data_IF_854914699800
#
_entry.id   IF_854914699800
#
_cell.length_a   1.000
_cell.length_b   1.000
_cell.length_c   1.000
_cell.angle_alpha   90.00
_cell.angle_beta   90.00
_cell.angle_gamma   90.00
#
_symmetry.space_group_name_H-M   'P 1'
#
loop_
_entity.id
_entity.type
_entity.pdbx_description
1 polymer ?
#
# COMPACT_ATOMS: atom_id res chain seq x y z
N UNK A 1 49.56 -0.43 -0.67
CA UNK A 1 49.90 -0.21 -2.02
C UNK A 1 48.48 1.20 -1.74
N UNK A 2 49.00 2.58 -2.54
CA UNK A 2 48.18 3.57 -2.36
C UNK A 2 47.15 3.19 -2.86
N UNK A 3 45.80 3.46 -2.95
CA UNK A 3 44.89 3.06 -3.29
C UNK A 3 44.32 4.87 -4.18
N UNK A 4 45.59 5.05 -5.07
CA UNK A 4 45.17 6.51 -5.99
C UNK A 4 43.87 6.46 -6.69
N UNK A 5 42.94 7.15 -6.01
CA UNK A 5 41.87 7.72 -6.27
C UNK A 5 42.30 8.25 -7.69
N UNK A 6 41.53 7.81 -8.73
CA UNK A 6 41.72 8.01 -9.81
C UNK A 6 40.02 9.17 -10.65
N UNK A 7 40.05 9.71 -11.49
CA UNK A 7 39.65 10.41 -11.83
C UNK A 7 37.67 9.59 -12.24
N UNK A 8 38.33 8.13 -12.56
CA UNK A 8 36.69 7.29 -13.06
C UNK A 8 36.26 6.71 -12.03
N UNK A 9 37.13 6.64 -10.93
CA UNK A 9 36.41 6.07 -9.39
C UNK A 9 36.22 7.27 -8.70
N UNK A 10 35.78 8.55 -9.11
CA UNK A 10 34.95 9.58 -9.07
C UNK A 10 33.86 9.49 -9.51
N UNK A 11 34.10 9.40 -10.81
CA UNK A 11 32.64 9.47 -11.94
C UNK A 11 31.62 8.39 -11.28
N UNK A 12 32.29 7.18 -10.99
CA UNK A 12 31.91 5.87 -10.90
C UNK A 12 31.14 6.19 -9.53
N UNK A 13 31.88 6.70 -8.32
CA UNK A 13 31.14 7.20 -7.08
C UNK A 13 29.79 8.10 -6.75
N UNK A 14 30.07 9.28 -8.05
CA UNK A 14 28.92 10.20 -8.16
C UNK A 14 27.98 9.29 -8.97
N UNK A 15 27.63 8.78 -9.80
CA UNK A 15 27.12 7.87 -10.58
C UNK A 15 26.19 7.11 -9.84
N UNK A 16 27.20 6.23 -9.07
CA UNK A 16 26.29 5.62 -7.55
C UNK A 16 25.60 6.12 -6.67
N UNK A 17 26.05 7.41 -6.03
CA UNK A 17 25.42 8.25 -5.24
C UNK A 17 24.02 8.54 -5.62
N UNK A 18 24.56 9.40 -6.83
CA UNK A 18 23.28 9.86 -7.78
C UNK A 18 21.71 9.05 -7.22
N UNK A 19 22.58 7.68 -8.60
CA UNK A 19 21.00 6.62 -8.50
C UNK A 19 20.51 5.75 -7.17
N UNK A 20 21.74 5.94 -6.15
CA UNK A 20 20.99 5.05 -4.85
C UNK A 20 20.42 6.28 -4.30
N UNK A 21 20.73 7.87 -4.04
CA UNK A 21 19.49 8.67 -3.82
C UNK A 21 18.39 9.10 -4.38
N UNK A 22 18.45 9.15 -6.01
CA UNK A 22 16.81 9.00 -6.38
C UNK A 22 16.33 7.84 -6.50
N UNK A 23 16.80 6.30 -6.43
CA UNK A 23 16.47 5.55 -6.08
C UNK A 23 15.67 5.83 -4.94
N UNK A 24 16.44 6.22 -3.22
CA UNK A 24 15.88 6.04 -1.74
C UNK A 24 14.46 7.39 -2.15
N UNK A 25 15.05 8.41 -2.64
CA UNK A 25 13.71 9.33 -3.20
C UNK A 25 12.33 9.21 -3.72
N UNK A 26 12.64 8.30 -4.59
CA UNK A 26 11.23 7.53 -5.44
C UNK A 26 10.77 6.85 -4.14
N UNK A 27 11.05 6.06 -3.63
CA UNK A 27 10.78 4.81 -2.51
C UNK A 27 9.99 5.66 -2.16
N UNK A 28 10.92 6.93 -0.63
CA UNK A 28 10.09 7.87 0.27
C UNK A 28 8.67 8.19 0.07
N UNK A 29 8.67 8.81 -1.26
CA UNK A 29 7.32 9.11 -2.28
C UNK A 29 6.38 8.43 -2.40
N UNK A 30 6.94 7.15 -2.55
CA UNK A 30 5.79 6.05 -3.09
C UNK A 30 4.96 5.40 -1.50
N UNK A 31 5.68 5.45 -0.85
CA UNK A 31 5.47 5.16 0.47
C UNK A 31 4.46 6.55 1.31
N UNK A 32 5.34 7.47 0.92
CA UNK A 32 4.08 8.69 1.72
C UNK A 32 3.25 9.07 1.06
N UNK A 33 3.12 8.25 -0.22
CA UNK A 33 1.50 8.49 -0.97
C UNK A 33 0.71 7.36 -0.94
N UNK A 34 1.28 6.54 -0.75
CA UNK A 34 0.42 4.77 -0.09
C UNK A 34 -0.20 5.40 1.02
N UNK A 35 0.24 5.78 1.98
CA UNK A 35 0.41 5.68 3.34
C UNK A 35 -0.95 7.04 3.46
N UNK A 36 -0.85 8.12 3.05
CA UNK A 36 -1.46 9.13 2.90
C UNK A 36 -3.08 8.92 2.32
N UNK A 37 -2.93 8.08 1.20
CA UNK A 37 -4.18 7.57 0.36
C UNK A 37 -5.09 6.47 1.07
N UNK A 38 -4.15 5.76 1.85
CA UNK A 38 -4.80 4.96 2.91
C UNK A 38 -5.44 5.38 4.19
N UNK A 39 -4.95 6.28 4.86
CA UNK A 39 -5.23 7.47 5.52
C UNK A 39 -6.41 8.13 5.41
N UNK A 40 -6.47 8.31 4.11
CA UNK A 40 -8.15 9.14 3.83
C UNK A 40 -8.96 7.88 4.18
N UNK A 41 -8.83 6.94 3.53
CA UNK A 41 -9.48 6.03 3.33
C UNK A 41 -9.68 5.41 4.67
N UNK A 42 -9.48 5.31 5.85
CA UNK A 42 -9.47 5.36 7.25
C UNK A 42 -9.83 6.19 7.61
N UNK A 43 -10.21 7.74 7.72
CA UNK A 43 -10.79 8.36 7.90
C UNK A 43 -11.99 8.77 7.83
N UNK A 44 -12.54 8.64 6.75
CA UNK A 44 -13.74 8.11 5.83
C UNK A 44 -14.42 7.02 6.50
N UNK A 45 -13.80 5.72 6.80
CA UNK A 45 -14.60 4.71 7.26
C UNK A 45 -15.09 5.10 8.80
N UNK A 46 -13.79 6.23 9.25
CA UNK A 46 -14.25 6.12 10.97
C UNK A 46 -15.51 6.97 10.86
N UNK A 47 -15.05 8.31 10.21
CA UNK A 47 -16.46 9.04 10.42
C UNK A 47 -17.66 8.31 10.10
N UNK A 48 -17.93 7.53 8.89
CA UNK A 48 -18.96 6.26 8.71
C UNK A 48 -19.26 5.86 9.93
N UNK A 49 -18.55 4.98 10.72
CA UNK A 49 -18.56 4.91 11.99
C UNK A 49 -19.38 5.70 13.29
N UNK A 50 -18.35 6.74 13.31
CA UNK A 50 -18.63 7.63 14.49
C UNK A 50 -19.23 8.95 13.93
N UNK A 51 -18.82 9.39 13.08
CA UNK A 51 -19.42 10.60 12.62
C UNK A 51 -21.02 11.02 13.57
N UNK A 52 -20.85 12.01 14.23
CA UNK A 52 -22.21 12.52 14.94
C UNK A 52 -22.63 12.87 13.96
N UNK A 53 -22.55 13.77 13.07
CA UNK A 53 -23.46 13.99 11.94
C UNK A 53 -23.51 13.10 10.53
N UNK A 54 -22.71 11.68 10.91
CA UNK A 54 -23.17 10.85 9.57
C UNK A 54 -24.54 11.47 8.52
N UNK A 55 -25.62 10.59 9.35
CA UNK A 55 -26.97 10.72 8.90
C UNK A 55 -26.75 11.72 8.02
N UNK A 56 -26.58 12.91 8.13
CA UNK A 56 -27.07 14.12 7.14
C UNK A 56 -26.48 14.44 5.63
N UNK A 57 -25.14 13.52 5.41
CA UNK A 57 -24.87 13.46 3.93
C UNK A 57 -24.82 12.10 3.21
N UNK A 58 -24.83 11.13 4.37
CA UNK A 58 -25.29 9.47 3.69
C UNK A 58 -24.77 9.21 2.42
N UNK A 59 -25.64 8.90 1.50
CA UNK A 59 -25.26 8.29 -0.21
C UNK A 59 -24.14 9.87 -0.74
N UNK A 60 -24.26 10.96 -0.63
CA UNK A 60 -23.61 12.33 -1.05
C UNK A 60 -22.17 12.37 -0.29
N UNK A 61 -21.97 11.47 1.10
CA UNK A 61 -20.51 11.66 1.46
C UNK A 61 -19.50 12.23 0.84
N UNK A 62 -19.56 11.13 -0.13
CA UNK A 62 -18.03 11.00 -1.56
C UNK A 62 -17.94 12.56 -2.00
N UNK A 63 -19.51 12.91 -2.75
CA UNK A 63 -19.15 14.06 -3.52
C UNK A 63 -19.17 15.30 -2.41
N UNK A 64 -20.05 15.56 -1.08
CA UNK A 64 -19.67 16.65 -0.38
C UNK A 64 -18.26 16.88 0.28
N UNK A 65 -17.23 15.48 0.46
CA UNK A 65 -15.68 15.41 0.76
C UNK A 65 -15.15 15.90 -0.78
N UNK A 66 -15.43 15.61 -1.47
CA UNK A 66 -14.53 16.06 -2.75
C UNK A 66 -14.53 17.50 -3.13
N UNK A 67 -16.09 17.83 -2.58
CA UNK A 67 -16.43 19.47 -3.20
C UNK A 67 -15.09 20.25 -1.97
N UNK A 68 -15.59 19.63 -0.48
CA UNK A 68 -14.62 20.73 0.54
C UNK A 68 -13.49 20.55 0.13
N UNK A 69 -12.83 19.49 -0.41
CA UNK A 69 -11.44 19.40 -0.91
C UNK A 69 -10.91 19.51 -2.30
N UNK A 70 -11.75 20.46 -2.70
CA UNK A 70 -11.04 20.83 -4.14
C UNK A 70 -9.44 21.37 -4.36
N UNK A 71 -9.15 21.98 -3.34
CA UNK A 71 -7.59 22.39 -3.62
C UNK A 71 -6.77 20.78 -3.25
N UNK A 72 -7.14 19.95 -3.32
CA UNK A 72 -6.26 18.72 -3.07
C UNK A 72 -5.82 18.10 -4.01
N UNK A 73 -5.20 17.56 -4.94
CA UNK A 73 -5.05 16.75 -5.98
C UNK A 73 -5.28 15.08 -5.70
N UNK A 74 -5.95 14.46 -6.39
CA UNK A 74 -6.64 12.95 -6.52
C UNK A 74 -7.49 13.12 -5.35
N UNK A 75 -8.18 13.94 -5.17
CA UNK A 75 -9.22 13.59 -4.16
C UNK A 75 -10.65 14.10 -4.44
N UNK A 76 -10.65 13.55 -5.90
CA UNK A 76 -12.23 13.52 -6.55
C UNK A 76 -12.81 11.89 -6.36
N UNK A 77 -14.55 12.04 -6.10
CA UNK A 77 -15.61 11.38 -5.36
C UNK A 77 -15.32 10.13 -5.81
N UNK A 78 -14.39 9.33 -7.33
CA UNK A 78 -14.26 8.19 -8.02
C UNK A 78 -13.18 7.82 -6.85
N UNK A 79 -11.82 8.61 -6.46
CA UNK A 79 -10.66 8.63 -6.05
C UNK A 79 -11.02 8.44 -4.61
N UNK A 80 -11.96 9.32 -3.55
CA UNK A 80 -11.74 8.89 -2.71
C UNK A 80 -12.65 7.98 -2.36
N UNK A 81 -13.91 7.28 -3.15
CA UNK A 81 -13.96 5.65 -2.85
C UNK A 81 -12.96 4.63 -3.31
N UNK A 82 -11.88 4.64 -4.14
CA UNK A 82 -11.18 4.12 -4.20
C UNK A 82 -10.33 3.55 -3.09
N UNK A 83 -9.91 4.79 -2.45
CA UNK A 83 -8.94 5.11 -0.57
C UNK A 83 -10.15 4.10 0.07
N UNK A 84 -11.40 4.56 0.03
CA UNK A 84 -12.01 3.88 0.95
C UNK A 84 -11.78 2.31 1.62
N UNK A 85 -12.05 1.63 -0.29
CA UNK A 85 -11.79 0.70 -0.37
C UNK A 85 -10.69 -0.13 -0.03
N UNK A 86 -9.84 0.49 -0.23
CA UNK A 86 -7.98 0.43 -0.05
C UNK A 86 -7.69 0.45 1.22
N UNK A 87 -8.35 1.08 2.01
CA UNK A 87 -8.26 0.83 3.34
C UNK A 87 -8.74 -0.53 4.08
N UNK A 88 -10.67 -0.35 3.33
CA UNK A 88 -11.18 -2.12 3.89
C UNK A 88 -10.54 -3.31 3.44
N UNK A 89 -9.83 -3.12 2.50
CA UNK A 89 -9.43 -4.31 1.43
C UNK A 89 -7.48 -4.87 2.27
N UNK A 90 -7.21 -3.34 3.27
CA UNK A 90 -5.44 -3.50 3.76
C UNK A 90 -5.71 -2.76 5.02
N UNK A 91 -6.35 -3.04 5.80
CA UNK A 91 -6.15 -2.93 7.44
C UNK A 91 -5.22 -2.34 8.07
N UNK A 92 -4.44 -3.82 7.92
CA UNK A 92 -2.97 -3.75 8.55
C UNK A 92 -2.20 -3.18 8.12
N UNK A 93 -2.39 -2.48 7.19
CA UNK A 93 -1.19 -1.34 7.12
C UNK A 93 -0.90 -0.37 8.08
N UNK A 94 -2.05 -0.23 8.83
CA UNK A 94 -1.85 0.75 10.11
C UNK A 94 -0.65 0.35 10.68
N UNK A 95 0.00 -1.03 11.00
CA UNK A 95 1.08 -1.20 11.70
C UNK A 95 2.42 -0.92 11.08
N UNK A 96 1.83 -0.48 9.43
CA UNK A 96 3.77 0.23 8.65
C UNK A 96 3.39 1.75 8.75
N UNK A 97 2.90 2.10 9.57
CA UNK A 97 3.07 3.63 9.85
C UNK A 97 4.07 4.04 10.99
N UNK A 98 5.38 4.49 10.37
CA UNK A 98 6.35 5.24 11.26
C UNK A 98 6.02 5.94 12.52
N UNK A 99 6.70 6.04 13.36
CA UNK A 99 6.61 7.30 14.08
C UNK A 99 6.18 8.43 13.83
N UNK A 100 7.07 8.50 12.59
CA UNK A 100 6.77 10.35 12.35
C UNK A 100 5.53 10.41 11.35
N UNK A 101 4.72 9.28 10.91
CA UNK A 101 3.43 9.22 10.24
C UNK A 101 2.36 8.96 11.26
N UNK A 102 2.59 8.51 12.21
CA UNK A 102 1.36 8.23 13.63
C UNK A 102 1.39 9.45 14.41
N UNK A 103 2.30 10.80 14.24
CA UNK A 103 2.12 12.11 14.37
C UNK A 103 0.98 12.52 14.12
N UNK A 104 1.18 12.48 12.14
CA UNK A 104 0.31 12.78 11.27
C UNK A 104 -1.26 11.95 11.37
N UNK A 105 -1.10 11.15 11.59
CA UNK A 105 -2.42 10.55 12.49
C UNK A 105 -2.64 10.96 13.64
N UNK A 106 -2.32 11.25 14.69
CA UNK A 106 -2.73 11.80 15.99
C UNK A 106 -3.43 13.07 15.96
N UNK A 107 -3.78 13.65 14.40
CA UNK A 107 -4.78 14.46 14.76
C UNK A 107 -6.04 13.86 14.43
N UNK A 108 -6.20 13.23 16.04
CA UNK A 108 -7.64 12.92 16.48
C UNK A 108 -8.76 13.27 15.71
N UNK A 109 -9.62 13.12 15.28
CA UNK A 109 -10.45 13.57 15.31
C UNK A 109 -11.25 14.26 16.21
N UNK A 110 -11.31 14.89 16.83
CA UNK A 110 -11.48 15.57 18.29
C UNK A 110 -12.62 14.76 18.78
N UNK A 111 -12.46 13.53 19.60
CA UNK A 111 -13.62 12.67 20.28
C UNK A 111 -12.53 12.43 21.71
N UNK A 112 -13.36 13.00 22.81
CA UNK A 112 -12.40 13.41 23.85
C UNK A 112 -13.25 12.11 24.66
N UNK A 113 -12.13 11.06 24.16
CA UNK A 113 -11.52 9.92 25.70
C UNK A 113 -10.62 9.19 25.06
N UNK A 114 -9.15 9.89 25.96
CA UNK A 114 -8.26 8.38 25.83
C UNK A 114 -8.57 7.21 26.86
N UNK A 115 -9.55 6.23 26.12
CA UNK A 115 -9.15 4.57 26.20
C UNK A 115 -9.86 4.03 25.78
N UNK A 116 -9.67 2.89 24.63
CA UNK A 116 -10.27 1.76 23.79
C UNK A 116 -9.70 2.45 22.28
N UNK A 117 -8.35 2.07 22.10
CA UNK A 117 -8.66 1.86 20.94
C UNK A 117 -8.88 0.56 20.27
N UNK A 118 -10.08 0.55 19.65
CA UNK A 118 -10.58 -0.33 19.09
C UNK A 118 -9.45 -1.41 19.01
N UNK A 119 -9.47 -2.54 19.80
CA UNK A 119 -8.87 -4.02 19.24
C UNK A 119 -9.32 -4.23 17.36
N UNK A 120 -8.70 -3.86 16.69
CA UNK A 120 -9.54 -4.09 15.38
C UNK A 120 -9.07 -5.90 15.22
N UNK A 121 -9.84 -6.84 15.53
CA UNK A 121 -9.39 -8.09 15.25
C UNK A 121 -9.42 -8.40 13.92
N UNK A 122 -7.98 -9.06 13.90
CA UNK A 122 -7.21 -9.48 13.04
C UNK A 122 -8.01 -10.12 12.03
N UNK A 123 -8.82 -9.85 10.76
CA UNK A 123 -9.53 -10.31 10.14
C UNK A 123 -8.57 -10.77 8.68
N UNK A 124 -7.64 -10.95 8.35
CA UNK A 124 -7.54 -11.72 7.12
C UNK A 124 -6.21 -12.71 7.35
N UNK A 125 -6.69 -13.90 8.14
CA UNK A 125 -5.89 -15.06 7.68
C UNK A 125 -5.60 -15.39 6.32
N UNK A 126 -5.59 -14.24 5.13
CA UNK A 126 -5.65 -14.75 3.62
C UNK A 126 -4.36 -14.58 2.65
N UNK A 127 -4.04 -13.17 3.65
CA UNK A 127 -2.26 -12.43 3.04
C UNK A 127 -1.58 -12.62 3.90
N UNK A 128 -0.72 -13.78 4.24
CA UNK A 128 0.07 -14.19 5.11
C UNK A 128 1.59 -13.26 4.89
N UNK A 129 1.41 -12.44 3.98
CA UNK A 129 2.40 -10.90 3.36
C UNK A 129 2.72 -9.37 4.43
N UNK A 130 3.38 -9.65 4.95
CA UNK A 130 3.53 -8.85 6.25
C UNK A 130 3.27 -7.16 5.34
N UNK A 131 2.61 -6.50 6.38
CA UNK A 131 2.23 -4.79 5.62
C UNK A 131 3.03 -4.10 5.11
N UNK A 132 4.45 -4.48 5.90
CA UNK A 132 5.54 -3.34 5.70
C UNK A 132 6.38 -3.60 4.45
N UNK A 133 6.25 -5.24 3.61
CA UNK A 133 6.89 -5.57 2.66
C UNK A 133 6.03 -5.06 1.14
N UNK A 134 4.94 -4.85 1.35
CA UNK A 134 3.47 -4.56 0.49
C UNK A 134 4.08 -2.96 0.25
N UNK A 135 3.64 -2.00 1.26
CA UNK A 135 3.94 -0.79 1.19
C UNK A 135 5.55 -0.28 0.78
N UNK A 136 6.66 -0.83 0.99
CA UNK A 136 8.06 -0.99 0.61
C UNK A 136 8.08 -1.57 -0.49
N UNK A 137 7.28 -2.49 -1.06
CA UNK A 137 7.50 -2.77 -2.33
C UNK A 137 6.66 -2.28 -3.71
N UNK A 138 5.33 -1.93 -3.35
CA UNK A 138 4.41 -1.63 -4.12
C UNK A 138 4.17 0.05 -4.10
N UNK A 139 4.01 0.62 -5.30
CA UNK A 139 3.36 1.60 -5.32
C UNK A 139 1.74 2.27 -4.96
N UNK A 140 1.41 2.81 -4.66
CA UNK A 140 -0.45 2.93 -4.69
C UNK A 140 -0.97 2.93 -6.29
N UNK A 141 0.14 3.33 -7.29
CA UNK A 141 -0.77 3.01 -8.46
C UNK A 141 -0.68 1.30 -8.52
N UNK A 142 -0.11 0.22 -7.73
CA UNK A 142 -0.19 -0.89 -7.75
C UNK A 142 -1.29 -1.17 -7.22
N UNK A 143 -1.54 -1.24 -5.89
CA UNK A 143 -2.86 -1.57 -4.89
C UNK A 143 -4.41 -0.60 -5.08
N UNK A 144 -4.17 0.28 -6.40
CA UNK A 144 -5.30 0.62 -7.38
C UNK A 144 -5.67 -0.29 -8.18
N UNK A 145 -4.57 -1.09 -8.76
CA UNK A 145 -5.36 -2.67 -10.15
C UNK A 145 -5.09 -3.61 -8.74
N UNK A 146 -4.65 -3.75 -7.47
CA UNK A 146 -4.94 -4.64 -6.58
C UNK A 146 -6.44 -4.55 -6.24
N UNK A 147 -6.76 -3.33 -5.88
CA UNK A 147 -8.13 -3.17 -5.42
C UNK A 147 -9.28 -3.19 -5.94
N UNK A 148 -8.88 -3.08 -7.48
CA UNK A 148 -9.86 -3.64 -8.02
C UNK A 148 -10.47 -4.88 -8.49
N UNK A 149 -9.18 -6.13 -7.76
CA UNK A 149 -9.46 -7.46 -7.94
C UNK A 149 -10.35 -8.04 -7.21
N UNK A 150 -11.76 -8.69 -6.92
CA UNK A 150 -12.88 -8.87 -5.98
C UNK A 150 -12.64 -10.09 -5.30
N UNK A 151 -11.32 -10.87 -6.13
CA UNK A 151 -11.16 -12.29 -5.95
C UNK A 151 -10.55 -12.30 -4.76
N UNK A 152 -10.05 -12.34 -3.07
CA UNK A 152 -8.82 -12.53 -2.31
C UNK A 152 -8.07 -13.52 -2.92
N UNK A 153 -8.09 -14.88 -3.36
CA UNK A 153 -7.09 -15.54 -3.69
C UNK A 153 -6.08 -14.99 -4.90
N UNK A 154 -7.01 -14.49 -5.56
CA UNK A 154 -6.49 -13.94 -7.27
C UNK A 154 -5.65 -12.64 -6.44
N UNK A 155 -5.90 -12.01 -5.84
CA UNK A 155 -5.16 -10.67 -5.12
C UNK A 155 -3.96 -10.93 -4.78
N UNK A 156 -4.30 -11.91 -3.80
CA UNK A 156 -2.24 -12.41 -2.97
C UNK A 156 -1.70 -13.08 -4.19
N UNK A 157 -2.57 -13.43 -5.57
CA UNK A 157 -1.31 -14.22 -5.83
C UNK A 157 -0.75 -12.73 -6.64
N UNK A 158 -1.49 -11.84 -7.23
CA UNK A 158 -1.02 -10.75 -8.18
C UNK A 158 0.28 -10.15 -6.78
N UNK A 159 -0.10 -9.74 -5.70
CA UNK A 159 0.61 -8.98 -4.62
C UNK A 159 2.08 -9.81 -4.36
N UNK A 160 2.08 -11.07 -4.49
CA UNK A 160 3.04 -12.18 -3.96
C UNK A 160 4.27 -12.06 -5.41
N UNK A 161 3.43 -12.48 -6.72
CA UNK A 161 4.28 -12.28 -7.75
C UNK A 161 4.72 -10.40 -8.62
N UNK A 162 4.20 -9.66 -7.80
CA UNK A 162 4.76 -8.62 -7.82
C UNK A 162 5.91 -8.18 -7.04
N UNK A 163 5.83 -8.71 -5.74
CA UNK A 163 6.72 -8.56 -4.93
C UNK A 163 7.87 -9.53 -5.31
N UNK A 164 7.86 -10.66 -5.93
CA UNK A 164 8.77 -11.69 -6.23
C UNK A 164 9.46 -11.25 -7.64
N UNK A 165 8.69 -11.05 -8.63
CA UNK A 165 9.39 -10.46 -9.89
C UNK A 165 9.75 -9.07 -9.94
N UNK A 166 9.39 -8.50 -9.05
CA UNK A 166 9.40 -6.83 -9.01
C UNK A 166 9.01 -6.25 -10.12
N UNK A 167 7.49 -6.67 -10.45
CA UNK A 167 6.83 -6.33 -11.80
C UNK A 167 6.15 -4.71 -11.55
N UNK A 168 6.91 -3.68 -12.56
CA UNK A 168 6.47 -2.97 -12.73
C UNK A 168 4.70 -2.28 -13.13
N UNK A 169 4.43 -1.69 -12.63
CA UNK A 169 2.67 -1.44 -12.86
C UNK A 169 2.29 -1.81 -14.36
N UNK A 170 3.44 -1.33 -15.35
CA UNK A 170 2.56 -2.00 -16.72
C UNK A 170 2.68 -3.68 -16.54
N UNK A 171 3.92 -4.09 -16.15
CA UNK A 171 3.94 -5.73 -15.85
C UNK A 171 2.47 -6.10 -15.46
N UNK A 172 2.19 -5.82 -14.65
CA UNK A 172 0.98 -5.78 -13.48
C UNK A 172 -0.41 -5.95 -14.05
N UNK A 173 -0.61 -4.87 -15.03
CA UNK A 173 -1.45 -4.66 -16.00
C UNK A 173 -1.51 -5.90 -16.69
N UNK A 174 -0.52 -5.80 -17.41
CA UNK A 174 -0.22 -6.71 -18.48
C UNK A 174 -0.67 -8.41 -18.41
N UNK A 175 0.14 -8.51 -17.14
CA UNK A 175 -0.56 -10.02 -16.25
C UNK A 175 -2.19 -10.17 -15.81
N UNK A 176 -2.68 -9.17 -15.43
CA UNK A 176 -3.84 -8.75 -15.01
C UNK A 176 -4.67 -9.47 -16.84
N UNK A 177 -4.31 -8.42 -17.51
CA UNK A 177 -4.87 -8.19 -18.34
C UNK A 177 -4.50 -9.67 -19.53
N UNK A 178 -4.54 -9.97 -19.34
CA UNK A 178 -4.06 -11.53 -20.02
C UNK A 178 -4.52 -12.95 -18.83
N UNK A 179 -4.82 -12.47 -18.03
CA UNK A 179 -5.42 -13.98 -17.21
C UNK A 179 -4.92 -14.88 -16.90
N UNK A 180 -3.39 -14.36 -16.07
CA UNK A 180 -1.91 -15.16 -15.96
C UNK A 180 -2.38 -15.83 -15.02
N UNK A 181 -3.68 -15.71 -13.70
CA UNK A 181 -4.01 -16.13 -12.43
C UNK A 181 -4.42 -17.29 -13.37
N UNK A 182 -5.43 -17.51 -14.15
CA UNK A 182 -6.16 -18.31 -14.83
C UNK A 182 -5.60 -19.36 -15.55
N UNK A 183 -4.62 -18.96 -16.36
CA UNK A 183 -3.65 -19.75 -16.97
C UNK A 183 -2.31 -20.15 -15.97
N UNK A 184 -2.14 -19.55 -14.70
CA UNK A 184 -1.50 -20.30 -13.84
C UNK A 184 -1.64 -21.83 -12.70
N UNK A 185 -1.14 -22.55 -13.59
CA UNK A 185 -2.02 -24.36 -12.80
C UNK A 185 -2.19 -23.68 -11.23
N UNK A 186 -1.85 -22.50 -10.76
CA UNK A 186 -2.42 -22.25 -9.15
C UNK A 186 -3.37 -21.80 -8.87
N UNK A 187 -4.22 -21.83 -9.95
CA UNK A 187 -5.74 -20.96 -10.27
C UNK A 187 -6.23 -22.07 -9.33
N UNK A 188 -6.15 -23.38 -9.17
CA UNK A 188 -7.12 -24.61 -8.00
C UNK A 188 -5.79 -24.95 -6.99
N UNK A 189 -4.69 -24.61 -6.72
CA UNK A 189 -3.92 -25.19 -6.00
C UNK A 189 -3.68 -23.29 -4.46
N UNK A 190 -4.82 -23.56 -4.14
CA UNK A 190 -4.73 -22.59 -2.67
C UNK A 190 -3.68 -23.03 -1.87
N UNK A 191 -3.79 -23.83 -1.52
CA UNK A 191 -2.97 -24.30 -0.57
C UNK A 191 -1.33 -24.20 -0.83
N UNK A 192 -0.71 -24.16 -1.91
CA UNK A 192 0.68 -24.09 -2.68
C UNK A 192 0.73 -21.95 -2.41
N UNK A 193 -0.13 -21.62 -2.87
CA UNK A 193 -0.33 -20.17 -2.74
C UNK A 193 0.22 -19.77 -1.39
N UNK A 194 -0.58 -20.17 -0.48
CA UNK A 194 0.00 -19.68 0.81
C UNK A 194 1.44 -20.17 0.84
N UNK A 195 1.79 -21.59 0.78
CA UNK A 195 3.03 -21.86 0.90
C UNK A 195 4.29 -21.19 0.81
N UNK A 196 3.60 -20.72 -1.04
CA UNK A 196 4.31 -19.37 -1.53
C UNK A 196 4.66 -18.57 -1.07
N UNK A 197 3.44 -17.65 0.16
CA UNK A 197 3.80 -16.24 0.17
C UNK A 197 4.99 -16.40 1.51
N UNK A 198 4.94 -17.80 2.42
CA UNK A 198 6.03 -17.88 3.41
C UNK A 198 7.11 -18.01 2.92
N UNK A 199 7.69 -18.44 1.55
CA UNK A 199 8.80 -18.54 1.05
C UNK A 199 9.45 -17.39 0.62
N UNK A 200 8.77 -16.72 0.22
CA UNK A 200 8.89 -15.34 -0.34
C UNK A 200 9.15 -14.11 0.70
N UNK A 201 8.50 -14.03 2.09
CA UNK A 201 9.18 -13.22 2.87
C UNK A 201 10.57 -14.09 3.59
N UNK A 202 10.91 -14.93 3.68
CA UNK A 202 12.26 -15.73 4.56
C UNK A 202 13.40 -15.22 3.28
N UNK A 203 12.71 -15.26 2.27
CA UNK A 203 14.13 -14.82 0.89
C UNK A 203 14.75 -13.35 0.99
N UNK A 204 14.26 -12.89 1.82
CA UNK A 204 14.25 -11.04 1.58
C UNK A 204 14.62 -10.74 2.92
N UNK A 205 14.54 -11.73 3.62
CA UNK A 205 15.19 -11.84 5.30
C UNK A 205 16.86 -12.25 5.33
N UNK A 206 17.13 -12.99 4.73
CA UNK A 206 18.70 -13.80 4.49
C UNK A 206 19.39 -13.25 3.81
N UNK A 207 19.27 -12.11 3.62
CA UNK A 207 20.23 -11.11 2.06
C UNK A 207 20.95 -10.01 2.70
N UNK A 208 20.50 -9.61 4.09
CA UNK A 208 21.44 -8.23 4.82
C UNK A 208 21.87 -9.48 5.19
#
# INVERSE_FOLDING_TARGET
MKNTLTFAHLVEAIQHAHTAISRQTGKAINISLTLRNWLIGYYIAEYELNGKDRAEYGDHLFTDIAKALNGISNCNRRQLYRYHRFYSLYPEIVGTLSPQSQSISSKRIATQKADDTPIVETATALSQIEPQILVNSLSYSHFEELVAIDDPTKRTFYEMECIRGSWSLRELKRQIGSLYYERSGLSHDKKRLSEIARQGAETKTTLD
#
